data_IF_478654003442
#
_entry.id   IF_478654003442
#
_cell.length_a   1.000
_cell.length_b   1.000
_cell.length_c   1.000
_cell.angle_alpha   90.00
_cell.angle_beta   90.00
_cell.angle_gamma   90.00
#
_symmetry.space_group_name_H-M   'P 1'
#
loop_
_entity.id
_entity.type
_entity.pdbx_description
1 polymer ?
#
# COMPACT_ATOMS: atom_id res chain seq x y z
N UNK A 1 4.89 -12.27 -41.23
CA UNK A 1 3.14 -12.42 -40.92
C UNK A 1 3.21 -12.43 -39.54
N UNK A 2 3.44 -13.75 -39.06
CA UNK A 2 3.06 -13.61 -37.87
C UNK A 2 3.86 -13.35 -36.28
N UNK A 3 5.14 -13.04 -36.97
CA UNK A 3 6.52 -11.85 -36.36
C UNK A 3 6.00 -10.84 -36.20
N UNK A 4 5.16 -10.29 -37.18
CA UNK A 4 4.98 -8.74 -37.48
C UNK A 4 3.76 -8.44 -36.11
N UNK A 5 2.49 -9.03 -36.39
CA UNK A 5 1.72 -9.19 -35.12
C UNK A 5 2.10 -9.50 -33.81
N UNK A 6 3.29 -10.09 -33.33
CA UNK A 6 4.15 -10.31 -32.19
C UNK A 6 4.85 -9.23 -31.88
N UNK A 7 5.45 -7.94 -32.93
CA UNK A 7 6.02 -7.06 -32.85
C UNK A 7 5.37 -5.61 -32.51
N UNK A 8 4.17 -5.83 -33.17
CA UNK A 8 3.15 -4.65 -33.15
C UNK A 8 2.73 -4.64 -31.44
N UNK A 9 2.27 -5.94 -31.02
CA UNK A 9 1.33 -6.04 -29.41
C UNK A 9 2.39 -5.98 -28.81
N UNK A 10 4.26 -6.70 -29.05
CA UNK A 10 5.07 -5.51 -27.96
C UNK A 10 5.23 -4.36 -28.07
N UNK A 11 5.45 -3.26 -28.97
CA UNK A 11 5.60 -2.21 -29.45
C UNK A 11 3.72 -1.36 -28.41
N UNK A 12 2.68 -2.29 -28.42
CA UNK A 12 1.40 -1.29 -28.10
C UNK A 12 2.07 -1.23 -26.77
N UNK A 13 1.76 -2.77 -26.14
CA UNK A 13 2.40 -2.94 -24.74
C UNK A 13 3.68 -2.04 -24.20
N UNK A 14 4.70 -1.54 -25.13
CA UNK A 14 5.41 -0.68 -24.27
C UNK A 14 4.74 0.67 -24.06
N UNK A 15 4.05 1.12 -25.24
CA UNK A 15 3.43 2.92 -25.16
C UNK A 15 2.82 2.46 -23.92
N UNK A 16 1.52 1.30 -23.84
CA UNK A 16 0.43 1.47 -22.54
C UNK A 16 1.80 0.95 -21.21
N UNK A 17 2.74 1.07 -21.07
CA UNK A 17 3.42 0.88 -19.95
C UNK A 17 4.24 1.93 -19.91
N UNK A 18 4.68 2.65 -20.77
CA UNK A 18 5.08 3.92 -20.85
C UNK A 18 4.13 5.45 -20.37
N UNK A 19 3.04 5.49 -21.02
CA UNK A 19 1.65 5.78 -20.64
C UNK A 19 1.39 5.91 -18.77
N UNK A 20 1.11 4.61 -18.58
CA UNK A 20 1.15 4.22 -17.16
C UNK A 20 2.48 4.64 -16.19
N UNK A 21 3.06 4.25 -16.80
CA UNK A 21 5.10 4.99 -15.68
C UNK A 21 4.53 6.19 -16.25
N UNK A 22 4.65 7.55 -17.23
CA UNK A 22 4.31 8.47 -17.04
C UNK A 22 3.70 9.40 -16.23
N UNK A 23 1.97 8.42 -16.51
CA UNK A 23 1.32 8.79 -15.20
C UNK A 23 1.41 8.70 -13.71
N UNK A 24 1.59 7.49 -13.57
CA UNK A 24 2.24 7.27 -12.14
C UNK A 24 3.34 8.06 -11.55
N UNK A 25 4.31 8.28 -12.48
CA UNK A 25 5.02 9.93 -11.78
C UNK A 25 4.63 11.35 -11.89
N UNK A 26 3.12 11.22 -12.51
CA UNK A 26 2.43 12.66 -11.61
C UNK A 26 1.52 12.21 -10.78
N UNK A 27 0.93 10.99 -10.62
CA UNK A 27 0.72 10.25 -9.14
C UNK A 27 1.54 10.39 -7.98
N UNK A 28 3.03 10.73 -8.25
CA UNK A 28 4.05 10.14 -7.13
C UNK A 28 4.02 11.38 -5.68
N UNK A 29 3.10 12.34 -6.27
CA UNK A 29 3.36 13.34 -5.68
C UNK A 29 1.37 13.47 -5.27
N UNK A 30 0.62 12.34 -4.15
CA UNK A 30 -0.62 12.42 -4.04
C UNK A 30 -0.75 13.92 -3.57
N UNK A 31 -2.30 13.89 -3.75
CA UNK A 31 -2.31 15.33 -3.10
C UNK A 31 -2.65 15.58 -1.64
N UNK A 32 -2.13 16.14 -0.91
CA UNK A 32 -2.41 16.04 0.78
C UNK A 32 -3.79 15.57 1.18
N UNK A 33 -4.99 16.05 0.61
CA UNK A 33 -6.01 15.32 1.13
C UNK A 33 -6.15 14.01 0.84
N UNK A 34 -5.59 13.21 -0.13
CA UNK A 34 -5.61 11.69 -0.56
C UNK A 34 -4.71 11.20 0.20
N UNK A 35 -3.48 11.69 0.72
CA UNK A 35 -2.13 11.20 1.82
C UNK A 35 -3.04 11.43 2.85
N UNK A 36 -4.12 12.41 3.37
CA UNK A 36 -4.46 12.13 5.09
C UNK A 36 -5.29 10.83 4.98
N UNK A 37 -5.99 10.59 3.66
CA UNK A 37 -7.29 9.63 3.68
C UNK A 37 -6.63 8.46 3.85
N UNK A 38 -5.63 8.51 3.23
CA UNK A 38 -5.02 7.10 2.80
C UNK A 38 -4.10 6.69 4.32
N UNK A 39 -3.94 7.43 5.12
CA UNK A 39 -3.01 7.30 6.20
C UNK A 39 -4.18 7.05 7.04
N UNK A 40 -5.25 7.53 7.38
CA UNK A 40 -6.49 7.42 8.30
C UNK A 40 -6.95 6.03 8.21
N UNK A 41 -7.23 5.19 7.13
CA UNK A 41 -7.58 4.44 6.62
C UNK A 41 -6.33 3.14 6.77
N UNK A 42 -5.32 3.07 6.88
CA UNK A 42 -4.19 2.66 6.90
C UNK A 42 -4.12 2.67 8.66
N UNK A 43 -4.06 3.84 8.97
CA UNK A 43 -4.11 3.41 10.48
C UNK A 43 -5.54 2.84 11.06
N UNK A 44 -6.45 3.00 10.71
CA UNK A 44 -7.58 2.14 11.26
C UNK A 44 -7.61 0.37 10.92
N UNK A 45 -7.30 0.19 10.09
CA UNK A 45 -7.07 -1.04 9.50
C UNK A 45 -5.51 -1.95 10.38
N UNK A 46 -4.40 -1.05 10.62
CA UNK A 46 -3.57 -1.26 11.54
C UNK A 46 -4.05 -1.67 13.04
N UNK A 47 -4.99 -1.22 13.16
CA UNK A 47 -5.67 -1.33 14.73
C UNK A 47 -6.35 -2.36 14.95
N UNK A 48 -7.00 -2.63 13.80
CA UNK A 48 -8.08 -3.76 13.55
C UNK A 48 -7.18 -4.80 13.45
N UNK A 49 -6.05 -4.91 12.61
CA UNK A 49 -5.21 -6.16 12.69
C UNK A 49 -4.86 -6.65 14.21
N UNK A 50 -4.64 -5.29 14.92
CA UNK A 50 -3.56 -6.00 16.43
C UNK A 50 -5.05 -6.50 17.02
N UNK A 51 -6.18 -5.67 17.14
CA UNK A 51 -7.15 -6.28 18.10
C UNK A 51 -7.45 -7.41 17.86
N UNK A 52 -7.58 -8.14 16.29
CA UNK A 52 -7.92 -9.23 15.42
C UNK A 52 -6.73 -10.19 15.94
N UNK A 53 -5.41 -9.75 15.65
CA UNK A 53 -4.48 -10.68 16.23
C UNK A 53 -4.54 -11.14 18.11
N UNK A 54 -5.46 -10.02 18.68
CA UNK A 54 -5.50 -10.35 20.20
C UNK A 54 -6.49 -11.13 20.69
N UNK A 55 -7.45 -11.44 19.69
CA UNK A 55 -9.51 -12.32 19.58
C UNK A 55 -8.47 -13.15 19.76
N UNK A 56 -7.88 -13.40 18.43
CA UNK A 56 -7.04 -15.09 17.65
C UNK A 56 -5.88 -15.72 19.07
N UNK A 57 -5.22 -14.92 19.27
CA UNK A 57 -4.74 -15.34 20.56
C UNK A 57 -5.74 -16.27 22.02
N UNK A 58 -6.63 -15.09 22.33
CA UNK A 58 -7.28 -15.73 23.17
C UNK A 58 -8.40 -17.04 23.07
N UNK A 59 -8.57 -17.08 21.53
CA UNK A 59 -9.34 -18.19 21.08
C UNK A 59 -7.96 -19.74 20.71
N UNK A 60 -6.88 -19.24 21.18
CA UNK A 60 -6.02 -20.43 20.91
C UNK A 60 -5.06 -20.77 19.54
N UNK A 61 -4.88 -19.59 19.02
CA UNK A 61 -4.39 -20.11 18.04
C UNK A 61 -2.95 -18.30 18.09
N UNK A 62 -1.82 -18.76 18.83
CA UNK A 62 -0.85 -18.08 19.36
C UNK A 62 -0.22 -17.50 18.04
N UNK A 63 0.15 -18.45 16.88
CA UNK A 63 1.44 -18.30 16.01
C UNK A 63 0.48 -17.10 15.53
N UNK A 64 -0.64 -17.34 14.78
CA UNK A 64 -1.31 -16.76 14.01
C UNK A 64 -1.59 -15.09 14.70
N UNK A 65 -2.07 -15.00 15.94
CA UNK A 65 -2.04 -14.36 16.68
C UNK A 65 -1.01 -13.45 16.62
N UNK A 66 0.26 -13.54 16.53
CA UNK A 66 1.71 -13.33 16.62
C UNK A 66 1.72 -12.48 15.33
N UNK A 67 1.35 -13.17 14.33
CA UNK A 67 1.83 -12.69 12.85
C UNK A 67 0.52 -11.29 12.10
N UNK A 68 -0.54 -11.45 13.09
CA UNK A 68 -1.47 -10.71 12.79
C UNK A 68 -1.16 -9.72 13.38
N UNK A 69 -0.79 -9.19 14.85
CA UNK A 69 -0.20 -8.51 15.56
C UNK A 69 1.06 -7.79 14.91
N UNK A 70 2.41 -8.23 14.59
CA UNK A 70 3.42 -7.81 14.02
C UNK A 70 3.25 -7.13 12.81
N UNK A 71 2.21 -7.70 11.79
CA UNK A 71 2.00 -6.78 10.68
C UNK A 71 0.64 -5.46 10.89
N UNK A 72 0.28 -5.78 12.19
CA UNK A 72 -0.53 -4.61 12.08
C UNK A 72 0.34 -3.58 12.89
N UNK A 73 1.04 -3.90 13.97
CA UNK A 73 2.40 -3.10 14.65
C UNK A 73 3.05 -2.23 13.08
N UNK A 74 3.77 -2.96 12.13
CA UNK A 74 4.51 -2.66 11.11
C UNK A 74 3.90 -1.89 10.39
N UNK A 75 2.64 -1.70 9.87
CA UNK A 75 1.19 -1.14 9.05
C UNK A 75 1.24 0.45 10.00
N UNK A 76 1.24 0.45 11.29
CA UNK A 76 0.94 1.64 12.16
C UNK A 76 2.39 2.26 12.34
N UNK A 77 3.44 1.67 12.43
CA UNK A 77 4.70 2.12 12.73
C UNK A 77 4.66 2.96 11.41
N UNK A 78 4.82 2.36 10.08
CA UNK A 78 4.89 3.27 8.87
C UNK A 78 4.14 4.59 8.75
N UNK A 79 2.69 3.56 9.03
CA UNK A 79 1.67 5.27 8.70
C UNK A 79 1.85 6.35 9.87
N UNK A 80 2.83 5.79 11.07
CA UNK A 80 2.72 6.91 11.73
C UNK A 80 4.27 7.70 11.11
N UNK A 81 5.18 7.28 10.83
CA UNK A 81 6.40 7.60 10.13
C UNK A 81 5.82 8.43 8.91
N UNK A 82 5.17 7.82 8.03
CA UNK A 82 4.44 8.83 6.76
C UNK A 82 4.26 10.29 7.58
N UNK A 83 3.29 10.03 8.40
CA UNK A 83 2.37 11.05 8.70
C UNK A 83 3.11 12.11 9.61
N UNK A 84 4.21 11.63 10.25
CA UNK A 84 4.93 12.74 10.55
C UNK A 84 6.37 13.23 9.64
N UNK A 85 6.04 12.34 8.84
CA UNK A 85 7.33 13.59 7.78
C UNK A 85 6.34 13.98 6.97
N UNK A 86 5.45 13.99 6.42
CA UNK A 86 4.59 15.23 5.79
C UNK A 86 3.73 16.05 6.53
N UNK A 87 3.77 15.49 7.83
CA UNK A 87 2.75 16.88 8.59
C UNK A 87 3.85 17.68 10.13
N UNK A 88 4.99 16.82 10.14
CA UNK A 88 5.60 17.99 10.97
C UNK A 88 7.02 18.76 10.09
N UNK A 89 7.27 18.57 9.18
CA UNK A 89 8.35 18.89 7.96
C UNK A 89 7.36 20.58 7.52
N UNK A 90 6.34 20.54 7.91
CA UNK A 90 5.71 22.23 7.48
C UNK A 90 5.34 22.81 9.21
#
# INVERSE_FOLDING_TARGET
MKEDKILRKTKQIMTYTDSVIENSKKLRKPSARIDKIGTMIGTGVSIILIGAGIVQFVIGNPLWAALTVVFGVVALTSNCIHYYQVYRKN
#
